data_IF_689970688859
#
_entry.id   IF_689970688859
#
_cell.length_a   1.000
_cell.length_b   1.000
_cell.length_c   1.000
_cell.angle_alpha   90.00
_cell.angle_beta   90.00
_cell.angle_gamma   90.00
#
_symmetry.space_group_name_H-M   'P 1'
#
loop_
_entity.id
_entity.type
_entity.pdbx_description
1 polymer ?
#
# COMPACT_ATOMS: atom_id res chain seq x y z
N UNK A 1 -3.10 8.24 17.94
CA UNK A 1 -2.22 7.33 16.30
C UNK A 1 -3.66 7.83 15.52
N UNK A 2 -3.08 8.85 14.27
CA UNK A 2 -4.54 8.91 13.65
C UNK A 2 -4.16 7.40 12.32
N UNK A 3 -4.91 6.70 13.09
CA UNK A 3 -5.10 5.41 11.97
C UNK A 3 -6.16 5.27 11.37
N UNK A 4 -5.84 6.21 10.10
CA UNK A 4 -6.81 5.82 8.92
C UNK A 4 -6.69 4.70 8.10
N UNK A 5 -7.09 4.03 8.11
CA UNK A 5 -7.32 2.61 7.81
C UNK A 5 -7.54 2.38 5.88
N UNK A 6 -7.18 2.24 5.26
CA UNK A 6 -6.88 2.10 3.84
C UNK A 6 -8.79 2.51 3.11
N UNK A 7 -9.53 1.37 3.91
CA UNK A 7 -10.82 1.83 4.10
C UNK A 7 -11.29 3.04 4.46
N UNK A 8 -10.91 3.86 5.33
CA UNK A 8 -11.07 5.44 5.41
C UNK A 8 -10.84 6.51 4.33
N UNK A 9 -9.90 6.47 3.98
CA UNK A 9 -8.92 6.68 2.63
C UNK A 9 -9.97 6.47 1.56
N UNK A 10 -10.37 5.24 1.11
CA UNK A 10 -10.94 5.14 -0.25
C UNK A 10 -12.40 5.51 -0.01
N UNK A 11 -12.72 5.43 1.19
CA UNK A 11 -14.57 5.75 1.07
C UNK A 11 -14.56 7.06 0.90
N UNK A 12 -13.55 7.60 1.78
CA UNK A 12 -13.83 9.72 1.77
C UNK A 12 -13.10 9.83 0.83
N UNK A 13 -12.84 9.01 -0.49
CA UNK A 13 -12.54 9.65 -1.78
C UNK A 13 -11.00 10.41 -1.97
N UNK A 14 -10.69 10.64 -0.67
CA UNK A 14 -8.76 11.29 -0.82
C UNK A 14 -7.96 10.21 -1.24
N UNK A 15 -8.24 8.84 -1.38
CA UNK A 15 -7.58 7.88 -2.09
C UNK A 15 -7.86 8.09 -3.93
N UNK A 16 -7.11 8.80 -4.72
CA UNK A 16 -7.17 8.88 -6.30
C UNK A 16 -5.60 8.87 -6.92
N UNK A 17 -5.42 7.80 -6.95
CA UNK A 17 -4.36 7.57 -7.75
C UNK A 17 -4.12 7.91 -9.63
N UNK A 18 -5.72 8.15 -9.65
CA UNK A 18 -5.55 8.63 -11.50
C UNK A 18 -4.77 9.73 -11.60
N UNK A 19 -4.98 10.74 -10.88
CA UNK A 19 -4.91 12.43 -11.02
C UNK A 19 -3.49 12.50 -9.84
N UNK A 20 -2.83 11.42 -9.48
CA UNK A 20 -1.03 11.36 -8.90
C UNK A 20 -0.08 11.90 -10.16
N UNK A 21 0.65 12.50 -10.52
CA UNK A 21 1.99 12.33 -10.79
C UNK A 21 2.38 10.70 -10.69
N UNK A 22 2.84 10.09 -12.09
CA UNK A 22 3.01 8.64 -11.95
C UNK A 22 4.62 8.63 -11.56
N UNK A 23 4.59 8.01 -10.83
CA UNK A 23 5.81 7.86 -9.42
C UNK A 23 7.15 7.01 -10.36
N UNK A 24 7.49 7.36 -11.20
CA UNK A 24 8.70 6.49 -11.92
C UNK A 24 9.73 6.69 -11.49
N UNK A 25 10.24 7.47 -10.02
CA UNK A 25 11.49 7.53 -9.53
C UNK A 25 10.79 7.02 -7.72
N UNK A 26 10.05 6.97 -7.41
CA UNK A 26 9.33 6.49 -6.08
C UNK A 26 9.72 4.85 -6.09
N UNK A 27 10.01 4.12 -4.70
CA UNK A 27 9.99 3.26 -4.39
C UNK A 27 8.18 2.54 -4.22
N UNK A 28 7.63 1.55 -4.48
CA UNK A 28 6.38 0.90 -4.66
C UNK A 28 6.34 0.52 -2.67
N UNK A 29 5.24 0.83 -2.34
CA UNK A 29 5.05 0.34 -0.84
C UNK A 29 5.26 -1.28 -0.58
N UNK A 30 5.08 -2.04 -0.98
CA UNK A 30 6.24 -3.56 -1.04
C UNK A 30 7.72 -3.04 -0.44
N UNK A 31 8.02 -2.38 -1.45
CA UNK A 31 9.43 -1.78 -1.16
C UNK A 31 9.91 -1.22 0.02
N UNK A 32 8.90 -0.35 0.12
CA UNK A 32 9.41 0.66 0.94
C UNK A 32 9.26 -0.06 2.58
N UNK A 33 8.15 -1.07 2.55
CA UNK A 33 8.06 -1.76 3.91
C UNK A 33 8.90 -3.13 4.33
N UNK A 34 9.51 -3.44 3.20
CA UNK A 34 10.99 -4.42 2.94
C UNK A 34 11.87 -3.79 3.85
N UNK A 35 12.34 -2.41 2.99
CA UNK A 35 13.50 -1.61 3.38
C UNK A 35 13.36 -0.99 4.61
N UNK A 36 12.45 -0.48 5.12
CA UNK A 36 11.95 0.37 6.48
C UNK A 36 11.56 -0.63 7.87
N UNK A 37 10.67 -1.71 7.20
CA UNK A 37 9.89 -2.19 7.82
C UNK A 37 10.85 -3.24 9.00
N UNK A 38 12.80 -3.55 7.83
CA UNK A 38 13.33 -5.16 8.47
C UNK A 38 12.57 -5.90 8.49
N UNK A 39 11.76 -6.13 7.34
CA UNK A 39 10.90 -7.46 7.27
C UNK A 39 11.63 -8.95 6.81
N UNK A 40 11.52 -9.74 7.22
CA UNK A 40 12.45 -11.03 6.68
C UNK A 40 11.44 -11.37 5.48
N UNK A 41 10.42 -11.04 5.13
CA UNK A 41 10.30 -11.04 3.90
C UNK A 41 10.47 -10.80 2.25
N UNK A 42 10.22 -11.63 1.57
CA UNK A 42 11.04 -10.97 0.44
C UNK A 42 9.66 -10.16 -0.21
N UNK A 43 10.02 -8.66 -1.00
CA UNK A 43 9.24 -7.37 -1.85
C UNK A 43 7.95 -8.76 -2.34
N UNK A 44 8.70 -9.31 -2.89
CA UNK A 44 6.87 -10.52 -3.52
C UNK A 44 6.05 -10.70 -2.67
N UNK A 45 6.73 -11.25 -1.72
CA UNK A 45 6.02 -11.79 -0.63
C UNK A 45 5.03 -10.77 0.02
N UNK A 46 5.70 -9.80 0.69
CA UNK A 46 4.66 -8.86 0.95
C UNK A 46 3.90 -7.64 0.09
N UNK A 47 4.23 -7.71 -1.15
CA UNK A 47 3.36 -7.47 -2.64
C UNK A 47 1.63 -8.86 -2.50
N UNK A 48 2.37 -9.74 -2.33
CA UNK A 48 1.08 -10.77 -2.43
C UNK A 48 0.20 -10.64 -1.65
N UNK A 49 0.75 -10.25 0.31
CA UNK A 49 0.19 -9.75 1.66
C UNK A 49 -1.05 -8.77 1.07
N UNK A 50 0.10 -7.82 0.32
CA UNK A 50 -0.73 -6.14 0.07
C UNK A 50 -2.50 -6.55 -0.71
N UNK A 51 -2.02 -7.61 -1.81
CA UNK A 51 -2.94 -7.61 -3.05
C UNK A 51 -4.00 -8.59 -2.27
N UNK A 52 -3.64 -9.60 -1.51
CA UNK A 52 -4.49 -10.43 -0.61
C UNK A 52 -5.94 -9.52 0.19
N UNK A 53 -4.45 -8.63 0.81
CA UNK A 53 -5.24 -7.79 2.10
C UNK A 53 -6.42 -6.73 1.29
N UNK A 54 -6.00 -6.31 0.38
CA UNK A 54 -6.53 -5.57 -0.48
C UNK A 54 -7.78 -5.76 -0.85
N UNK A 55 -7.72 -7.08 -1.60
CA UNK A 55 -8.68 -7.96 -1.68
C UNK A 55 -10.22 -8.66 -1.08
N UNK A 56 -9.34 -9.25 -0.24
CA UNK A 56 -9.91 -9.68 0.35
C UNK A 56 -10.83 -8.86 2.10
N UNK A 57 -10.39 -7.65 2.03
CA UNK A 57 -10.30 -7.03 3.16
C UNK A 57 -11.30 -5.22 2.73
N UNK A 58 -10.85 -4.73 1.91
CA UNK A 58 -11.00 -3.57 1.00
C UNK A 58 -12.20 -3.43 0.58
N UNK A 59 -12.56 -4.25 -0.21
CA UNK A 59 -13.88 -4.30 -1.22
C UNK A 59 -14.60 -5.82 0.16
#
# INVERSE_FOLDING_TARGET
MLSHCLKCMVRSGMWRPEVWPFPTNLPSFAEMLVARGKLAETVEDVQTIINTGNRGRLY
#
